data_IF_018684702016
#
_entry.id   IF_018684702016
#
_cell.length_a   1.000
_cell.length_b   1.000
_cell.length_c   1.000
_cell.angle_alpha   90.00
_cell.angle_beta   90.00
_cell.angle_gamma   90.00
#
_symmetry.space_group_name_H-M   'P 1'
#
loop_
_entity.id
_entity.type
_entity.pdbx_description
1 polymer ?
#
# COMPACT_ATOMS: atom_id res chain seq x y z
N UNK A 1 0.70 6.18 11.67
CA UNK A 1 1.36 8.07 11.05
C UNK A 1 1.55 7.61 9.87
N UNK A 2 3.13 7.00 9.46
CA UNK A 2 3.84 7.38 8.51
C UNK A 2 3.43 7.28 7.03
N UNK A 3 1.65 6.78 6.78
CA UNK A 3 0.97 6.81 5.86
C UNK A 3 -0.01 7.52 5.69
N UNK A 4 -0.15 8.69 6.62
CA UNK A 4 -1.14 10.13 6.67
C UNK A 4 -0.99 11.03 5.44
N UNK A 5 0.72 11.06 5.37
CA UNK A 5 0.59 11.75 4.17
C UNK A 5 0.16 11.50 2.43
N UNK A 6 -0.35 10.07 2.66
CA UNK A 6 -0.36 9.57 0.97
C UNK A 6 -1.24 9.70 0.58
N UNK A 7 -1.29 10.33 -0.47
CA UNK A 7 -2.18 10.80 -1.55
C UNK A 7 -2.48 9.86 -2.74
N UNK A 8 -3.62 9.14 -2.25
CA UNK A 8 -4.78 7.66 -3.12
C UNK A 8 -5.10 8.79 -4.16
N UNK A 9 -5.20 8.54 -5.60
CA UNK A 9 -5.68 9.26 -6.19
C UNK A 9 -6.25 8.59 -7.43
N UNK A 10 -7.61 8.09 -8.39
CA UNK A 10 -7.93 7.14 -9.67
C UNK A 10 -8.88 7.09 -9.18
N UNK A 11 -9.54 6.35 -10.12
CA UNK A 11 -10.95 5.25 -10.01
C UNK A 11 -10.53 3.73 -10.33
N UNK A 12 -10.79 3.17 -8.93
CA UNK A 12 -10.37 1.96 -8.52
C UNK A 12 -11.49 0.79 -9.02
N UNK A 13 -11.51 -0.45 -9.30
CA UNK A 13 -12.87 -1.51 -9.28
C UNK A 13 -13.03 -1.94 -7.86
N UNK A 14 -13.57 -2.29 -7.35
CA UNK A 14 -13.96 -3.31 -6.35
C UNK A 14 -14.64 -4.32 -6.42
N UNK A 15 -14.73 -4.84 -7.80
CA UNK A 15 -14.72 -6.40 -8.13
C UNK A 15 -13.46 -6.90 -7.18
N UNK A 16 -12.15 -6.29 -7.25
CA UNK A 16 -11.15 -7.46 -6.65
C UNK A 16 -10.03 -6.29 -5.58
N UNK A 17 -10.63 -6.10 -4.50
CA UNK A 17 -9.88 -5.34 -3.56
C UNK A 17 -8.54 -5.29 -3.41
N UNK A 18 -8.06 -7.07 -3.49
CA UNK A 18 -6.77 -7.39 -3.22
C UNK A 18 -6.01 -6.73 -4.52
N UNK A 19 -6.26 -6.86 -5.71
CA UNK A 19 -5.90 -6.17 -7.22
C UNK A 19 -5.66 -4.77 -6.87
N UNK A 20 -6.35 -3.69 -5.99
CA UNK A 20 -6.16 -2.37 -6.29
C UNK A 20 -5.20 -2.01 -4.77
N UNK A 21 -5.38 -3.08 -3.48
CA UNK A 21 -3.96 -2.74 -2.98
C UNK A 21 -2.71 -3.16 -3.82
N UNK A 22 -2.52 -4.27 -4.37
CA UNK A 22 -1.26 -4.66 -5.16
C UNK A 22 -1.14 -3.38 -5.89
N UNK A 23 -1.83 -2.67 -7.12
CA UNK A 23 -1.85 -1.46 -8.08
C UNK A 23 -1.21 -0.57 -6.87
N UNK A 24 -1.65 0.01 -5.39
CA UNK A 24 -1.37 0.91 -4.58
C UNK A 24 0.61 0.65 -4.38
N UNK A 25 0.43 -0.33 -4.14
CA UNK A 25 1.98 -0.92 -3.91
C UNK A 25 2.88 -0.54 -4.52
N UNK A 26 2.63 -0.86 -6.04
CA UNK A 26 3.33 -0.90 -7.59
C UNK A 26 3.39 0.43 -7.61
N UNK A 27 2.32 1.94 -7.43
CA UNK A 27 2.61 2.60 -7.61
C UNK A 27 3.02 4.20 -6.50
N UNK A 28 2.95 3.63 -5.32
CA UNK A 28 3.04 4.16 -3.88
C UNK A 28 4.44 3.93 -3.47
N UNK A 29 4.57 4.25 -2.63
CA UNK A 29 5.87 3.78 -1.05
C UNK A 29 5.35 3.49 0.11
N UNK A 30 4.68 2.04 -0.65
CA UNK A 30 3.67 1.60 0.47
C UNK A 30 3.99 0.01 0.22
N UNK A 31 3.85 -0.95 1.17
CA UNK A 31 4.03 -2.45 1.31
C UNK A 31 2.04 -2.63 1.90
N UNK A 32 2.21 -3.80 1.11
CA UNK A 32 0.56 -5.09 1.72
C UNK A 32 0.85 -6.24 2.35
N UNK A 33 0.59 -6.26 3.46
CA UNK A 33 0.91 -7.18 4.63
C UNK A 33 -0.36 -8.14 4.78
N UNK A 34 -0.47 -9.37 4.27
CA UNK A 34 -1.72 -9.87 4.25
C UNK A 34 -1.30 -11.13 5.52
N UNK A 35 -1.73 -10.66 6.45
CA UNK A 35 -2.06 -11.71 8.23
C UNK A 35 -2.66 -12.88 7.81
N UNK A 36 -3.74 -13.16 7.68
CA UNK A 36 -5.37 -13.77 6.96
C UNK A 36 -5.96 -13.58 6.12
N UNK A 37 -6.67 -13.90 5.72
CA UNK A 37 -8.13 -13.78 4.70
C UNK A 37 -8.64 -12.23 5.54
N UNK A 38 -8.82 -11.84 6.67
CA UNK A 38 -9.47 -10.86 6.72
C UNK A 38 -8.86 -9.41 7.35
N UNK A 39 -7.35 -9.76 7.22
CA UNK A 39 -6.31 -8.81 8.06
C UNK A 39 -5.61 -8.55 7.01
N UNK A 40 -5.64 -7.48 6.89
CA UNK A 40 -4.43 -6.42 5.84
C UNK A 40 -3.97 -5.19 6.39
N UNK A 41 -2.44 -4.94 6.39
CA UNK A 41 -1.73 -4.04 7.37
C UNK A 41 -1.16 -3.44 5.80
N UNK A 42 -1.21 -1.98 5.85
CA UNK A 42 -0.34 -0.86 4.70
C UNK A 42 0.71 -0.91 5.86
N UNK A 43 1.98 -0.66 5.26
CA UNK A 43 3.32 -0.11 5.53
C UNK A 43 3.88 0.84 4.65
N UNK A 44 4.56 1.33 5.60
CA UNK A 44 5.33 2.43 4.28
C UNK A 44 6.51 1.73 4.19
N UNK A 45 6.87 1.25 2.98
CA UNK A 45 8.06 1.31 2.33
C UNK A 45 9.32 1.99 2.55
N UNK A 46 10.26 2.00 3.38
CA UNK A 46 11.95 2.70 3.58
C UNK A 46 11.93 2.85 2.27
N UNK A 47 12.56 4.27 1.68
CA UNK A 47 13.26 4.22 0.58
C UNK A 47 14.76 3.44 0.74
N UNK A 48 15.45 2.77 -0.23
CA UNK A 48 16.76 2.13 -0.40
C UNK A 48 17.51 2.64 -0.42
N UNK A 49 17.61 4.11 0.16
CA UNK A 49 18.82 4.96 0.52
C UNK A 49 18.54 5.79 1.68
N UNK A 50 18.19 5.30 2.97
CA UNK A 50 17.86 5.67 4.03
C UNK A 50 18.64 5.49 5.00
N UNK A 51 19.88 4.78 4.70
CA UNK A 51 21.11 4.33 5.52
C UNK A 51 22.24 5.14 5.16
N UNK A 52 22.64 6.54 5.54
CA UNK A 52 23.52 7.53 5.67
C UNK A 52 23.46 8.66 6.13
#
# INVERSE_FOLDING_TARGET
PALEALRVTGSFRLDNTDRVLSLLAASLPLEVQSRTRYWTTLVARPAPNSLG
#
